data_IF_535480010127
#
_entry.id   IF_535480010127
#
_cell.length_a   1.000
_cell.length_b   1.000
_cell.length_c   1.000
_cell.angle_alpha   90.00
_cell.angle_beta   90.00
_cell.angle_gamma   90.00
#
_symmetry.space_group_name_H-M   'P 1'
#
loop_
_entity.id
_entity.type
_entity.pdbx_description
1 polymer ?
#
# COMPACT_ATOMS: atom_id res chain seq x y z
N UNK A 1 15.55 -18.23 9.86
CA UNK A 1 14.65 -17.58 9.24
C UNK A 1 14.85 -15.95 8.99
N UNK A 2 15.02 -15.43 7.27
CA UNK A 2 15.08 -13.86 7.03
C UNK A 2 13.49 -13.67 7.29
N UNK A 3 13.62 -12.43 8.25
CA UNK A 3 12.76 -11.90 8.20
C UNK A 3 11.39 -11.15 6.73
N UNK A 4 12.62 -11.39 5.73
CA UNK A 4 11.79 -10.90 4.60
C UNK A 4 12.96 -10.15 3.68
N UNK A 5 12.97 -9.94 2.63
CA UNK A 5 13.79 -9.45 1.25
C UNK A 5 13.48 -7.82 0.70
N UNK A 6 14.22 -7.03 1.26
CA UNK A 6 14.27 -5.78 1.16
C UNK A 6 14.57 -4.67 0.60
N UNK A 7 14.16 -4.43 -0.75
CA UNK A 7 15.22 -3.47 -1.40
C UNK A 7 14.76 -2.22 -1.46
N UNK A 8 16.01 -1.71 -1.33
CA UNK A 8 16.80 -0.56 -0.81
C UNK A 8 17.25 0.82 -2.43
N UNK A 9 16.06 1.48 -2.91
CA UNK A 9 16.35 1.84 -3.50
C UNK A 9 16.74 3.88 -3.21
N UNK A 10 17.97 4.12 -3.24
CA UNK A 10 18.32 5.36 -3.00
C UNK A 10 19.56 5.83 -3.74
N UNK A 11 19.87 7.03 -4.30
CA UNK A 11 20.83 7.57 -4.81
C UNK A 11 22.14 7.76 -3.92
N UNK A 12 21.99 8.23 -2.49
CA UNK A 12 23.09 8.66 -1.47
C UNK A 12 23.56 7.14 -0.97
N UNK A 13 24.61 6.77 -1.47
CA UNK A 13 25.27 5.96 -0.90
C UNK A 13 25.29 5.78 0.84
N UNK A 14 25.06 6.81 1.21
CA UNK A 14 25.50 6.57 2.66
C UNK A 14 24.01 6.62 3.28
N UNK A 15 23.44 6.61 3.31
CA UNK A 15 21.78 6.11 3.29
C UNK A 15 21.16 4.94 3.04
N UNK A 16 21.87 4.58 1.61
CA UNK A 16 21.59 2.57 1.63
C UNK A 16 22.61 2.25 2.62
N UNK A 17 23.81 2.46 2.81
CA UNK A 17 24.67 1.77 3.86
C UNK A 17 24.17 1.34 5.60
N UNK A 18 23.75 3.16 5.54
CA UNK A 18 22.92 3.04 6.94
C UNK A 18 21.38 1.85 7.27
N UNK A 19 20.96 2.12 6.19
CA UNK A 19 19.40 1.57 5.37
C UNK A 19 19.85 0.10 5.94
N UNK A 20 20.95 -0.41 4.90
CA UNK A 20 21.21 -2.10 5.38
C UNK A 20 21.77 -2.19 6.49
N UNK A 21 23.27 -1.50 7.42
CA UNK A 21 22.85 -1.74 8.50
C UNK A 21 21.80 -1.98 9.39
N UNK A 22 21.28 -1.46 9.40
CA UNK A 22 19.38 -1.35 10.16
C UNK A 22 18.67 -2.73 10.04
N UNK A 23 18.74 -2.61 8.65
CA UNK A 23 17.56 -3.33 7.98
C UNK A 23 18.22 -5.07 8.27
N UNK A 24 19.82 -5.20 8.12
CA UNK A 24 20.43 -6.55 8.23
C UNK A 24 20.40 -6.73 10.14
N UNK A 25 20.67 -6.14 10.78
CA UNK A 25 20.66 -6.04 11.60
C UNK A 25 18.91 -6.27 12.85
N UNK A 26 18.11 -6.00 11.93
CA UNK A 26 16.87 -6.66 12.54
C UNK A 26 16.29 -7.90 11.53
N UNK A 27 17.19 -8.95 11.32
CA UNK A 27 16.51 -10.21 10.38
C UNK A 27 16.21 -9.76 9.07
N UNK A 28 16.37 -8.63 8.31
CA UNK A 28 15.93 -8.56 7.35
C UNK A 28 17.21 -8.92 5.98
N UNK A 29 17.26 -9.20 4.76
CA UNK A 29 17.88 -9.56 3.89
C UNK A 29 17.96 -7.80 2.76
N UNK A 30 18.97 -7.38 2.30
CA UNK A 30 19.14 -6.32 1.62
C UNK A 30 19.38 -6.46 -0.06
N UNK A 31 18.85 -5.88 -0.66
CA UNK A 31 19.28 -5.82 -2.20
C UNK A 31 19.31 -4.02 -2.11
N UNK A 32 20.61 -3.47 -2.49
CA UNK A 32 20.66 -2.00 -2.84
C UNK A 32 20.32 -1.47 -4.46
N UNK A 33 19.95 -0.83 -4.65
CA UNK A 33 19.70 0.06 -5.92
C UNK A 33 19.98 1.45 -5.87
N UNK A 34 20.70 1.94 -6.99
CA UNK A 34 21.35 3.21 -7.01
C UNK A 34 20.39 3.79 -7.61
N UNK A 35 19.54 3.64 -8.40
CA UNK A 35 18.52 4.20 -9.58
C UNK A 35 17.53 3.43 -9.48
N UNK A 36 16.57 4.21 -10.12
CA UNK A 36 14.72 3.51 -10.30
C UNK A 36 15.17 2.45 -11.67
N UNK A 37 16.17 2.60 -12.33
CA UNK A 37 16.74 1.69 -13.48
C UNK A 37 17.52 0.82 -12.75
N UNK A 38 18.24 0.90 -12.30
CA UNK A 38 18.92 -0.57 -11.44
C UNK A 38 18.09 -0.92 -10.56
N UNK A 39 16.94 -0.76 -10.07
CA UNK A 39 15.64 -1.21 -9.25
C UNK A 39 14.96 -2.06 -10.24
N UNK A 40 14.63 -1.42 -11.21
CA UNK A 40 13.84 -2.28 -12.01
C UNK A 40 14.29 -3.53 -13.00
N UNK A 41 16.08 -3.26 -13.11
CA UNK A 41 16.64 -4.26 -13.40
C UNK A 41 16.94 -5.48 -12.59
N UNK A 42 16.99 -5.15 -10.72
CA UNK A 42 17.23 -6.34 -10.04
C UNK A 42 15.78 -6.93 -9.92
N UNK A 43 14.74 -5.84 -9.73
CA UNK A 43 13.93 -6.68 -9.13
C UNK A 43 12.97 -8.15 -9.59
N UNK A 44 12.83 -8.21 -10.56
CA UNK A 44 12.38 -9.76 -11.48
C UNK A 44 13.42 -11.09 -10.93
N UNK A 45 15.12 -10.70 -10.76
CA UNK A 45 15.69 -11.33 -10.34
C UNK A 45 15.90 -11.63 -8.50
N UNK A 46 15.68 -10.31 -8.15
CA UNK A 46 15.83 -10.67 -6.90
C UNK A 46 14.55 -11.23 -5.85
N UNK A 47 13.84 -10.77 -6.64
CA UNK A 47 12.31 -11.42 -5.75
C UNK A 47 11.55 -10.46 -4.72
N UNK A 48 11.93 -9.14 -4.21
CA UNK A 48 12.23 -8.48 -3.09
C UNK A 48 10.66 -8.72 -2.13
N UNK A 49 10.34 -8.73 -1.26
CA UNK A 49 9.01 -8.86 -0.50
C UNK A 49 9.00 -7.11 0.12
N UNK A 50 9.23 -6.56 -0.28
CA UNK A 50 8.90 -4.94 0.04
C UNK A 50 10.20 -4.01 -0.46
N UNK A 51 10.21 -2.62 -1.17
CA UNK A 51 10.42 -1.54 -1.51
C UNK A 51 10.61 -0.63 -0.85
N UNK A 52 11.59 -0.08 -0.37
CA UNK A 52 11.98 1.05 -0.09
C UNK A 52 12.70 2.07 -1.05
N UNK A 53 12.00 3.27 -1.32
CA UNK A 53 11.82 3.77 -2.74
C UNK A 53 12.37 5.19 -2.00
N UNK A 54 13.66 6.03 -2.71
CA UNK A 54 13.32 6.91 -2.09
C UNK A 54 12.66 7.98 -3.75
N UNK A 55 11.60 9.07 -3.21
CA UNK A 55 11.48 10.28 -3.89
C UNK A 55 12.47 10.76 -5.00
N UNK A 56 13.29 11.31 -4.79
CA UNK A 56 13.92 12.28 -5.47
C UNK A 56 15.33 11.43 -5.63
N UNK A 57 15.38 11.00 -7.14
CA UNK A 57 16.54 10.26 -7.56
C UNK A 57 17.02 11.17 -8.85
N UNK A 58 18.06 11.34 -9.29
CA UNK A 58 18.30 11.41 -10.72
C UNK A 58 17.79 9.97 -11.98
N UNK A 59 17.65 11.01 -12.93
CA UNK A 59 17.05 9.86 -14.21
C UNK A 59 15.64 9.34 -13.88
N UNK A 60 15.02 8.19 -13.93
CA UNK A 60 13.92 7.85 -13.60
C UNK A 60 13.56 8.21 -12.00
N UNK A 61 13.04 9.12 -11.75
CA UNK A 61 12.34 9.29 -10.10
C UNK A 61 11.36 8.43 -9.24
N UNK A 62 11.39 8.47 -8.44
CA UNK A 62 10.87 7.53 -7.21
C UNK A 62 9.43 7.68 -7.44
N UNK A 63 8.72 8.41 -8.27
CA UNK A 63 7.26 7.76 -8.61
C UNK A 63 7.12 7.65 -9.88
N UNK A 64 8.41 7.06 -10.75
CA UNK A 64 8.00 6.87 -11.94
C UNK A 64 8.35 4.96 -11.66
N UNK A 65 9.55 4.97 -11.16
CA UNK A 65 9.98 3.80 -11.02
C UNK A 65 8.80 2.91 -10.22
N UNK A 66 8.31 3.96 -9.12
CA UNK A 66 6.76 2.78 -8.48
C UNK A 66 5.62 2.52 -9.60
N UNK A 67 5.31 3.55 -10.44
CA UNK A 67 4.51 3.03 -11.36
C UNK A 67 5.28 2.00 -12.18
N UNK A 68 6.14 2.26 -12.79
CA UNK A 68 6.93 0.68 -13.16
C UNK A 68 6.61 -0.45 -12.25
N UNK A 69 6.79 -0.06 -10.78
CA UNK A 69 6.85 -1.53 -10.25
C UNK A 69 5.24 -2.45 -10.17
N UNK A 70 4.26 -0.94 -10.40
CA UNK A 70 3.30 -1.61 -10.31
C UNK A 70 2.29 -2.25 -11.14
N UNK A 71 3.27 -1.85 -12.30
CA UNK A 71 2.84 -2.75 -13.38
C UNK A 71 2.30 -3.80 -13.53
N UNK A 72 3.40 -4.53 -12.86
CA UNK A 72 3.92 -6.09 -12.90
C UNK A 72 3.82 -6.51 -11.44
N UNK A 73 3.89 -5.83 -10.46
CA UNK A 73 3.43 -6.37 -8.97
C UNK A 73 2.90 -5.85 -7.99
N UNK A 74 2.42 -6.36 -6.54
CA UNK A 74 1.38 -5.86 -5.86
C UNK A 74 2.37 -5.57 -4.68
N UNK A 75 3.56 -5.79 -4.47
CA UNK A 75 4.33 -6.09 -3.12
C UNK A 75 4.65 -4.75 -3.07
N UNK A 76 4.34 -4.22 -1.40
CA UNK A 76 4.70 -3.23 -0.54
C UNK A 76 5.35 -2.54 -1.37
N UNK A 77 5.22 -0.82 -1.36
CA UNK A 77 6.44 -0.16 -1.81
C UNK A 77 6.34 1.11 -1.05
N UNK A 78 7.31 1.43 -0.03
CA UNK A 78 7.09 2.75 1.00
C UNK A 78 7.87 3.74 -0.03
N UNK A 79 7.34 4.93 0.00
CA UNK A 79 8.18 6.18 -0.35
C UNK A 79 8.98 6.72 0.69
N UNK A 80 10.35 7.35 0.37
CA UNK A 80 10.88 7.72 1.70
C UNK A 80 11.40 9.16 0.83
N UNK A 81 10.97 10.28 1.48
CA UNK A 81 11.16 11.65 0.96
C UNK A 81 11.48 12.97 1.59
N UNK A 82 12.24 13.96 1.75
CA UNK A 82 12.63 15.07 2.60
C UNK A 82 11.09 15.81 2.27
N UNK A 83 10.25 15.80 1.58
CA UNK A 83 9.21 16.54 1.11
C UNK A 83 8.05 15.78 2.24
N UNK A 84 7.06 17.03 2.26
CA UNK A 84 6.25 16.64 3.17
C UNK A 84 5.04 17.35 3.09
N UNK A 85 4.70 17.76 1.88
CA UNK A 85 3.34 18.30 1.59
C UNK A 85 2.21 17.40 0.84
N UNK A 86 1.00 17.90 1.72
CA UNK A 86 -0.02 16.61 1.06
C UNK A 86 -0.39 16.20 -0.08
N UNK A 87 0.27 16.86 -1.09
CA UNK A 87 0.20 16.98 -2.32
C UNK A 87 1.50 15.82 -2.77
N UNK A 88 2.58 16.46 -2.30
CA UNK A 88 3.56 14.84 -2.71
C UNK A 88 3.11 13.78 -2.00
N UNK A 89 2.79 13.61 -1.07
CA UNK A 89 2.01 12.49 -0.61
C UNK A 89 0.75 12.00 -1.28
N UNK A 90 -0.36 12.74 -1.64
CA UNK A 90 -0.93 12.11 -2.37
C UNK A 90 -0.31 11.75 -3.83
N UNK A 91 0.77 12.04 -4.39
CA UNK A 91 1.03 12.27 -5.86
C UNK A 91 2.03 10.67 -5.78
N UNK A 92 2.40 10.29 -4.39
CA UNK A 92 3.17 9.04 -4.22
C UNK A 92 2.23 8.10 -4.01
N UNK A 93 1.11 7.81 -3.45
CA UNK A 93 0.10 7.26 -2.96
C UNK A 93 -0.87 6.84 -4.66
N UNK A 94 -0.58 8.17 -5.21
CA UNK A 94 -1.64 8.05 -6.40
C UNK A 94 -0.78 6.91 -7.37
N UNK A 95 0.64 6.96 -7.55
CA UNK A 95 2.01 6.43 -8.04
C UNK A 95 1.72 4.98 -7.77
N UNK A 96 0.84 4.80 -6.68
CA UNK A 96 0.60 3.51 -5.86
C UNK A 96 2.01 2.81 -4.90
N UNK A 97 2.05 4.16 -4.01
CA UNK A 97 2.59 3.40 -2.96
C UNK A 97 1.99 3.26 -1.99
N UNK A 98 2.05 2.27 -1.01
CA UNK A 98 1.16 1.95 0.35
C UNK A 98 1.86 3.11 1.12
N UNK A 99 2.37 3.34 1.12
CA UNK A 99 2.78 4.06 2.63
C UNK A 99 3.97 5.27 2.26
N UNK A 100 3.88 6.78 3.00
CA UNK A 100 4.89 7.43 2.34
C UNK A 100 5.98 7.97 3.75
N UNK A 101 6.94 8.04 4.23
CA UNK A 101 7.45 8.49 4.99
C UNK A 101 8.59 9.51 5.22
N UNK A 102 8.42 10.61 5.87
CA UNK A 102 9.25 11.84 5.36
C UNK A 102 10.45 11.80 6.71
N UNK A 103 11.87 12.39 5.41
CA UNK A 103 13.22 12.19 6.02
C UNK A 103 13.15 13.56 7.12
N UNK A 104 13.38 13.41 8.05
CA UNK A 104 14.41 12.40 8.92
C UNK A 104 13.36 11.61 9.71
N UNK A 105 13.31 10.56 9.41
CA UNK A 105 12.48 9.36 10.52
C UNK A 105 12.98 8.64 11.71
N UNK A 106 12.93 8.23 12.22
CA UNK A 106 13.04 7.58 13.72
C UNK A 106 12.79 6.09 12.84
N UNK A 107 14.23 5.03 13.05
CA UNK A 107 14.04 4.09 13.31
C UNK A 107 12.93 2.80 13.26
N UNK A 108 12.56 3.09 14.27
CA UNK A 108 11.40 2.44 15.13
C UNK A 108 10.53 2.75 14.40
N UNK A 109 10.37 4.39 13.90
CA UNK A 109 8.86 4.24 12.87
C UNK A 109 9.22 3.76 11.86
N UNK A 110 10.43 3.46 10.77
CA UNK A 110 10.48 3.10 9.58
C UNK A 110 10.08 1.60 10.11
N UNK A 111 10.50 1.02 10.69
CA UNK A 111 10.91 -0.38 11.25
C UNK A 111 8.81 -1.29 11.36
N UNK A 112 8.42 -0.08 12.22
CA UNK A 112 7.02 -0.31 12.30
C UNK A 112 5.87 -0.45 10.94
N UNK A 113 6.46 0.62 10.26
CA UNK A 113 5.66 0.72 9.27
C UNK A 113 6.17 -0.26 7.79
N UNK A 114 7.36 -0.97 8.15
CA UNK A 114 7.62 -1.95 7.29
C UNK A 114 7.14 -3.26 7.50
N UNK A 115 6.93 -3.58 9.07
CA UNK A 115 6.21 -4.57 9.68
C UNK A 115 4.57 -4.48 9.30
N UNK A 116 3.87 -3.71 9.11
CA UNK A 116 2.54 -3.10 8.83
C UNK A 116 2.41 -3.42 7.37
N UNK A 117 3.41 -2.90 6.67
CA UNK A 117 3.40 -3.45 4.87
C UNK A 117 3.45 -4.84 5.04
N UNK A 118 4.29 -5.82 5.30
CA UNK A 118 4.20 -7.05 5.05
C UNK A 118 3.58 -7.97 6.00
N UNK A 119 2.52 -7.33 7.20
CA UNK A 119 1.78 -7.81 7.78
C UNK A 119 1.10 -8.69 6.63
N UNK A 120 0.37 -9.73 6.13
CA UNK A 120 -0.38 -10.22 5.15
C UNK A 120 -1.66 -10.58 7.07
N UNK A 121 -2.79 -9.82 6.45
CA UNK A 121 -3.82 -10.06 7.18
C UNK A 121 -3.81 -11.53 7.38
N UNK A 122 -4.40 -12.06 8.71
CA UNK A 122 -4.34 -13.22 8.84
C UNK A 122 -5.92 -13.73 7.89
N UNK A 123 -5.32 -14.68 7.66
CA UNK A 123 -6.65 -15.70 6.71
C UNK A 123 -7.68 -16.01 7.86
N UNK A 124 -8.84 -15.33 7.11
CA UNK A 124 -10.28 -15.78 8.09
C UNK A 124 -10.62 -16.88 9.00
N UNK A 125 -9.35 -16.91 10.20
CA UNK A 125 -9.53 -17.64 10.55
C UNK A 125 -10.67 -17.11 11.96
N UNK A 126 -10.59 -16.25 12.17
CA UNK A 126 -11.90 -15.72 13.68
C UNK A 126 -12.88 -14.91 13.10
N UNK A 127 -13.90 -16.09 12.36
CA UNK A 127 -15.44 -15.17 12.37
C UNK A 127 -15.70 -13.93 11.23
N UNK A 128 -14.68 -13.62 10.40
CA UNK A 128 -14.99 -12.51 9.15
C UNK A 128 -15.50 -13.25 7.66
N UNK A 129 -16.17 -12.35 7.02
CA UNK A 129 -16.60 -12.79 5.70
C UNK A 129 -15.65 -13.50 4.92
N UNK A 130 -15.32 -14.73 4.52
CA UNK A 130 -14.91 -15.22 3.61
C UNK A 130 -14.98 -14.79 2.04
N UNK A 131 -15.81 -13.79 1.90
CA UNK A 131 -16.02 -13.55 0.94
C UNK A 131 -17.10 -12.22 0.36
N UNK A 132 -17.38 -11.64 -0.54
CA UNK A 132 -18.47 -11.06 -0.97
C UNK A 132 -19.26 -11.46 -2.59
N UNK A 133 -20.46 -11.48 -2.92
CA UNK A 133 -20.24 -11.90 -4.56
C UNK A 133 -21.79 -10.81 -4.64
N UNK A 134 -22.02 -10.10 -5.40
CA UNK A 134 -22.85 -9.52 -6.12
C UNK A 134 -22.94 -9.55 -7.72
N UNK A 135 -23.84 -8.92 -8.16
CA UNK A 135 -24.18 -9.56 -9.43
C UNK A 135 -22.77 -9.03 -10.46
N UNK A 136 -22.20 -7.84 -10.21
CA UNK A 136 -21.21 -7.33 -11.08
C UNK A 136 -19.77 -7.11 -10.03
N UNK A 137 -19.60 -7.46 -8.58
CA UNK A 137 -18.82 -7.67 -8.17
C UNK A 137 -18.74 -8.87 -7.56
N UNK A 138 -17.31 -9.73 -7.32
CA UNK A 138 -17.37 -11.18 -6.66
C UNK A 138 -15.44 -10.78 -5.73
N UNK A 139 -15.32 -11.20 -4.35
CA UNK A 139 -14.62 -10.76 -3.74
C UNK A 139 -14.46 -11.95 -2.96
N UNK A 140 -12.60 -12.68 -3.27
CA UNK A 140 -12.43 -14.02 -2.28
C UNK A 140 -11.81 -13.45 -1.55
N UNK A 141 -11.76 -13.33 -0.17
CA UNK A 141 -10.55 -12.85 0.71
C UNK A 141 -8.96 -13.95 0.62
N UNK A 142 -9.89 -15.21 1.21
CA UNK A 142 -9.14 -16.85 0.99
C UNK A 142 -8.37 -16.50 0.16
N UNK A 143 -8.34 -16.40 -1.35
CA UNK A 143 -7.60 -16.44 -1.96
C UNK A 143 -7.42 -15.26 -2.49
N UNK A 144 -7.57 -13.88 -2.12
CA UNK A 144 -7.52 -12.50 -2.33
C UNK A 144 -7.72 -12.19 -3.88
N UNK A 145 -8.33 -13.06 -4.64
CA UNK A 145 -8.90 -12.77 -5.78
C UNK A 145 -10.50 -11.36 -5.77
N UNK A 146 -10.15 -10.95 -6.46
CA UNK A 146 -11.74 -9.77 -6.67
C UNK A 146 -11.83 -10.06 -8.54
N UNK A 147 -13.06 -9.69 -8.60
CA UNK A 147 -13.46 -9.98 -9.74
C UNK A 147 -14.68 -8.65 -9.98
N UNK A 148 -14.13 -8.06 -11.51
CA UNK A 148 -15.40 -6.54 -11.35
C UNK A 148 -15.89 -6.30 -12.98
N UNK A 149 -17.21 -6.24 -12.77
CA UNK A 149 -17.55 -5.82 -14.13
C UNK A 149 -16.96 -6.74 -15.26
N UNK A 150 -17.46 -8.14 -14.88
CA UNK A 150 -16.95 -9.38 -15.77
C UNK A 150 -14.96 -9.28 -15.95
N UNK A 151 -14.10 -8.82 -15.13
CA UNK A 151 -12.76 -8.66 -15.12
C UNK A 151 -12.25 -8.94 -13.72
N UNK A 152 -11.18 -9.42 -14.18
CA UNK A 152 -9.99 -9.86 -13.27
C UNK A 152 -9.30 -8.40 -12.59
N UNK A 153 -9.42 -7.96 -11.29
CA UNK A 153 -8.95 -6.60 -10.78
C UNK A 153 -7.81 -7.17 -9.98
N UNK A 154 -6.50 -6.47 -10.30
CA UNK A 154 -5.84 -6.36 -9.30
C UNK A 154 -5.55 -5.67 -8.29
N UNK A 155 -5.51 -5.57 -6.98
CA UNK A 155 -5.62 -5.03 -5.87
C UNK A 155 -3.82 -4.78 -5.04
N UNK A 156 -3.56 -3.92 -4.50
CA UNK A 156 -2.37 -3.51 -3.92
C UNK A 156 -2.90 -4.20 -2.65
N UNK A 157 -1.69 -4.31 -1.87
CA UNK A 157 -2.02 -5.11 -0.32
C UNK A 157 -2.79 -3.85 0.52
N UNK A 158 -2.44 -2.36 0.32
CA UNK A 158 -3.64 -1.65 1.17
C UNK A 158 -4.84 -1.18 0.76
N UNK A 159 -5.04 -1.24 -1.13
CA UNK A 159 -6.24 -1.40 -1.38
C UNK A 159 -7.37 -2.45 -1.08
N UNK A 160 -6.49 -4.10 -0.83
CA UNK A 160 -7.30 -5.34 -0.54
C UNK A 160 -7.51 -4.98 0.88
N UNK A 161 -6.92 -4.78 1.71
CA UNK A 161 -6.89 -4.71 3.12
C UNK A 161 -8.39 -3.67 3.28
N UNK A 162 -8.33 -2.08 2.60
CA UNK A 162 -9.15 -1.53 2.87
C UNK A 162 -10.41 -2.06 2.50
N UNK A 163 -11.00 -2.61 1.22
CA UNK A 163 -12.05 -3.03 0.57
C UNK A 163 -12.31 -4.44 1.84
N UNK A 164 -11.58 -5.18 2.12
CA UNK A 164 -11.62 -6.23 3.26
C UNK A 164 -12.28 -6.17 4.25
N UNK A 165 -11.54 -5.06 4.84
CA UNK A 165 -12.05 -4.14 6.37
C UNK A 165 -14.02 -3.62 5.90
N UNK A 166 -14.18 -2.59 4.74
CA UNK A 166 -15.05 -2.06 4.34
C UNK A 166 -16.19 -3.59 4.35
N UNK A 167 -16.33 -3.86 3.62
CA UNK A 167 -17.05 -5.33 3.35
C UNK A 167 -16.97 -6.21 4.65
N UNK A 168 -16.46 -6.28 6.09
CA UNK A 168 -16.74 -6.76 7.18
C UNK A 168 -17.59 -5.74 7.71
N UNK A 169 -17.60 -4.89 7.45
CA UNK A 169 -18.61 -3.77 8.29
C UNK A 169 -20.06 -3.29 7.15
N UNK A 170 -20.16 -4.32 6.44
CA UNK A 170 -20.92 -4.02 5.15
C UNK A 170 -22.80 -2.92 6.18
N UNK A 171 -22.80 -2.15 5.30
CA UNK A 171 -23.98 -1.31 5.58
C UNK A 171 -23.84 -0.25 6.66
N UNK A 172 -22.91 -0.37 7.42
CA UNK A 172 -22.29 0.56 8.63
C UNK A 172 -21.35 1.39 8.35
N UNK A 173 -21.51 3.08 8.93
CA UNK A 173 -20.59 3.68 8.09
C UNK A 173 -19.59 3.29 9.38
N UNK A 174 -18.05 3.82 8.54
CA UNK A 174 -16.80 3.62 9.16
C UNK A 174 -16.24 4.36 8.93
N UNK A 175 -15.54 5.20 10.17
CA UNK A 175 -14.73 6.73 10.14
C UNK A 175 -13.28 6.55 9.45
N UNK A 176 -12.86 7.49 8.93
CA UNK A 176 -11.68 7.69 8.54
C UNK A 176 -10.20 6.71 9.58
N UNK A 177 -10.47 7.36 10.69
CA UNK A 177 -9.87 6.43 12.10
C UNK A 177 -9.67 5.40 12.08
N UNK A 178 -11.04 5.10 12.00
CA UNK A 178 -11.18 3.06 12.04
C UNK A 178 -10.50 2.71 11.00
N UNK A 179 -10.76 3.02 9.63
CA UNK A 179 -10.04 2.30 8.41
C UNK A 179 -8.33 2.54 8.94
N UNK A 180 -7.26 3.80 8.96
CA UNK A 180 -6.38 3.61 8.66
C UNK A 180 -5.84 2.81 10.12
N UNK A 181 -6.32 3.03 11.55
CA UNK A 181 -5.75 2.17 12.36
C UNK A 181 -5.85 0.81 11.66
N UNK A 182 -7.22 0.23 11.08
CA UNK A 182 -6.75 -1.31 10.86
C UNK A 182 -6.20 -1.47 10.10
N UNK A 183 -6.00 -1.01 9.23
CA UNK A 183 -5.78 -1.24 7.88
C UNK A 183 -3.92 -1.04 7.37
N UNK A 184 -3.35 0.46 8.14
CA UNK A 184 -1.82 1.00 8.55
C UNK A 184 -1.30 0.37 10.23
N UNK A 185 -2.25 0.83 11.01
CA UNK A 185 -1.63 0.16 12.07
C UNK A 185 -2.51 1.58 13.32
N UNK A 186 -2.05 1.12 14.93
CA UNK A 186 -3.04 1.92 15.81
C UNK A 186 -2.35 3.73 15.93
N UNK A 187 -0.85 3.57 14.93
CA UNK A 187 -0.49 4.81 14.72
C UNK A 187 -0.80 5.98 13.62
N UNK A 188 -1.77 5.39 12.98
CA UNK A 188 -2.48 6.13 11.81
C UNK A 188 -3.82 6.54 12.35
N UNK A 189 -4.00 7.99 11.96
CA UNK A 189 -5.15 8.60 12.15
C UNK A 189 -5.77 9.76 11.67
N UNK A 190 -4.94 10.66 11.78
CA UNK A 190 -4.93 11.96 11.36
C UNK A 190 -4.51 11.93 9.63
N UNK A 191 -4.06 11.15 8.88
CA UNK A 191 -4.04 11.11 7.57
C UNK A 191 -5.21 10.94 6.20
N UNK A 192 -6.46 11.84 6.98
CA UNK A 192 -7.71 11.29 6.08
C UNK A 192 -7.22 11.91 4.21
N UNK A 193 -6.09 12.07 3.84
CA UNK A 193 -5.54 12.12 2.65
C UNK A 193 -5.49 10.73 1.88
N UNK A 194 -4.87 10.31 2.96
CA UNK A 194 -4.08 8.49 2.25
C UNK A 194 -5.63 7.89 1.99
N UNK A 195 -6.54 7.77 2.68
CA UNK A 195 -7.39 7.22 2.80
C UNK A 195 -8.33 7.57 1.51
N UNK A 196 -8.50 8.45 1.07
CA UNK A 196 -9.02 9.28 -0.07
C UNK A 196 -8.17 9.02 -1.35
N UNK A 197 -7.48 8.77 -1.20
CA UNK A 197 -6.45 8.14 -2.67
C UNK A 197 -6.84 7.16 -2.58
N UNK A 198 -6.58 5.72 -1.58
CA UNK A 198 -7.26 4.33 -1.77
C UNK A 198 -8.38 4.00 -2.00
N UNK A 199 -9.52 5.27 -1.93
CA UNK A 199 -10.84 4.94 -1.79
C UNK A 199 -10.81 5.57 -3.28
N UNK A 200 -10.54 6.34 -3.96
CA UNK A 200 -10.57 6.46 -5.45
C UNK A 200 -10.01 5.77 -6.39
N UNK A 201 -8.41 4.76 -5.76
CA UNK A 201 -8.23 3.92 -6.59
C UNK A 201 -9.11 2.79 -6.52
N UNK A 202 -9.36 2.17 -5.52
CA UNK A 202 -10.56 1.37 -5.36
C UNK A 202 -11.70 1.53 -6.09
N UNK A 203 -12.01 2.45 -6.09
CA UNK A 203 -13.49 2.86 -7.51
C UNK A 203 -13.33 3.06 -8.50
N UNK A 204 -12.17 3.45 -9.02
CA UNK A 204 -11.78 3.16 -10.67
C UNK A 204 -11.77 1.60 -10.80
N UNK A 205 -11.13 0.30 -9.77
CA UNK A 205 -10.91 -0.52 -10.23
C UNK A 205 -12.27 -1.36 -10.06
N UNK A 206 -13.15 -1.50 -8.95
CA UNK A 206 -14.01 -2.04 -8.80
C UNK A 206 -15.64 -1.24 -9.26
N UNK A 207 -15.65 0.17 -9.40
CA UNK A 207 -17.07 0.74 -10.16
C UNK A 207 -17.04 0.59 -11.37
N UNK A 208 -18.30 0.82 -11.33
CA UNK A 208 -18.90 0.42 -12.89
C UNK A 208 -18.55 2.57 -13.43
N UNK A 209 -19.08 2.63 -12.74
CA UNK A 209 -18.51 4.47 -12.58
C UNK A 209 -18.38 4.92 -11.49
N UNK A 210 -16.76 5.11 -11.28
CA UNK A 210 -15.87 6.14 -10.39
C UNK A 210 -16.43 7.03 -9.81
N UNK A 211 -16.89 7.95 -10.24
CA UNK A 211 -18.17 9.13 -10.15
C UNK A 211 -19.54 8.98 -9.18
N UNK A 212 -20.17 8.01 -9.28
CA UNK A 212 -21.28 7.68 -8.61
C UNK A 212 -21.12 6.41 -8.51
N UNK A 213 -20.75 6.18 -7.38
CA UNK A 213 -20.39 4.86 -6.31
C UNK A 213 -21.31 3.78 -5.91
N UNK A 214 -21.10 2.84 -6.28
CA UNK A 214 -22.16 1.63 -6.07
C UNK A 214 -22.02 1.00 -4.61
N UNK A 215 -20.85 0.70 -4.58
CA UNK A 215 -20.51 -0.38 -3.74
C UNK A 215 -19.92 0.83 -2.42
N UNK A 216 -18.43 1.65 -2.61
CA UNK A 216 -17.97 2.66 -1.86
C UNK A 216 -18.77 3.74 -1.59
N UNK A 217 -19.69 4.05 -0.66
CA UNK A 217 -20.33 5.69 -0.67
C UNK A 217 -19.43 5.92 0.17
N UNK A 218 -19.50 7.46 0.29
CA UNK A 218 -18.71 8.30 0.99
C UNK A 218 -19.84 8.69 1.78
N UNK A 219 -19.47 8.97 3.52
CA UNK A 219 -20.70 9.48 4.11
C UNK A 219 -19.91 10.42 4.95
N UNK A 220 -20.72 11.86 4.60
CA UNK A 220 -19.77 13.21 4.59
C UNK A 220 -19.69 13.34 6.39
N UNK A 221 -18.49 13.53 6.45
CA UNK A 221 -17.80 13.93 7.95
C UNK A 221 -17.70 13.05 8.70
N UNK A 222 -18.03 11.59 8.31
CA UNK A 222 -17.70 10.31 9.15
C UNK A 222 -16.78 10.21 8.48
N UNK A 223 -16.83 8.96 7.05
CA UNK A 223 -16.17 8.11 6.37
C UNK A 223 -16.59 7.42 5.11
N UNK A 224 -16.45 6.33 5.15
CA UNK A 224 -17.04 5.38 4.03
C UNK A 224 -17.78 4.09 4.52
N UNK A 225 -18.86 3.72 3.46
CA UNK A 225 -19.61 2.73 3.74
C UNK A 225 -19.72 1.66 2.55
N UNK A 226 -19.65 0.62 2.69
CA UNK A 226 -19.88 -0.65 1.71
C UNK A 226 -20.93 -0.82 1.97
N UNK A 227 -21.69 -0.70 0.62
CA UNK A 227 -23.43 -0.63 0.47
C UNK A 227 -23.37 -2.16 -0.09
N UNK A 228 -23.92 -2.78 0.62
CA UNK A 228 -24.24 -4.93 -0.04
C UNK A 228 -25.54 -4.56 -0.33
#
# INVERSE_FOLDING_TARGET
MSAGKILVVDDDPQIRRVMKATLVGHGYEVIEARTGEDALEKFPHEMPTLVLLDMNMPGMGGLETCRSIRSGSDIPVIILSVRNTEKDKVAALDAGADDYVTKPFGIEELLARIRAAMRRSPSSSEGGPRGYTAADLEIDFDTRKVHANGKDVRLTPKEFETLRYLVAHIGRPVTHREILQAVWGPDYGDEPEYLRVFVNQLRKKIEANPGKPKYILTEPWVGYRFAG
#
